data_IF_918940633998
#
_entry.id   IF_918940633998
#
_cell.length_a   1.000
_cell.length_b   1.000
_cell.length_c   1.000
_cell.angle_alpha   90.00
_cell.angle_beta   90.00
_cell.angle_gamma   90.00
#
_symmetry.space_group_name_H-M   'P 1'
#
loop_
_entity.id
_entity.type
_entity.pdbx_description
1 polymer ?
#
# COMPACT_ATOMS: atom_id res chain seq x y z
N UNK A 1 -16.69 -37.00 -7.87
CA UNK A 1 -15.15 -36.69 -7.92
C UNK A 1 -14.61 -35.97 -8.44
N UNK A 2 -15.48 -34.72 -9.39
CA UNK A 2 -15.42 -34.22 -10.79
C UNK A 2 -14.93 -33.13 -10.73
N UNK A 3 -14.18 -32.86 -9.45
CA UNK A 3 -13.94 -30.99 -9.93
C UNK A 3 -12.42 -30.61 -10.16
N UNK A 4 -11.79 -31.89 -10.49
CA UNK A 4 -10.59 -31.75 -11.40
C UNK A 4 -10.10 -31.59 -12.67
N UNK A 5 -11.16 -31.90 -13.80
CA UNK A 5 -10.93 -31.72 -14.74
C UNK A 5 -11.49 -30.68 -15.53
N UNK A 6 -9.93 -30.24 -16.75
CA UNK A 6 -10.58 -29.28 -17.64
C UNK A 6 -11.48 -29.66 -18.41
N UNK A 7 -12.05 -28.23 -18.76
CA UNK A 7 -13.46 -28.78 -19.84
C UNK A 7 -13.36 -29.90 -21.13
N UNK A 8 -13.85 -30.82 -20.74
CA UNK A 8 -13.40 -31.51 -22.22
C UNK A 8 -14.18 -30.76 -23.74
N UNK A 9 -12.99 -30.65 -24.57
CA UNK A 9 -13.33 -30.71 -26.09
C UNK A 9 -14.62 -31.09 -26.72
N UNK A 10 -15.33 -30.06 -27.23
CA UNK A 10 -16.77 -30.48 -28.05
C UNK A 10 -16.21 -30.92 -29.37
N UNK A 11 -16.68 -32.37 -29.75
CA UNK A 11 -16.85 -33.16 -30.50
C UNK A 11 -16.35 -32.49 -32.29
N UNK A 12 -15.38 -33.09 -32.70
CA UNK A 12 -14.63 -32.42 -33.87
C UNK A 12 -16.02 -32.14 -35.17
N UNK A 13 -15.60 -30.63 -35.43
CA UNK A 13 -15.76 -30.51 -36.76
C UNK A 13 -14.29 -29.72 -37.40
N UNK A 14 -14.04 -30.18 -38.71
CA UNK A 14 -12.74 -29.38 -38.98
C UNK A 14 -13.16 -27.58 -39.28
N UNK A 15 -13.12 -26.95 -38.45
CA UNK A 15 -12.96 -25.50 -38.71
C UNK A 15 -11.43 -25.58 -37.90
N UNK A 16 -10.89 -24.80 -38.73
CA UNK A 16 -9.26 -23.94 -38.94
C UNK A 16 -8.89 -23.64 -38.23
N UNK A 17 -9.25 -23.57 -36.63
CA UNK A 17 -8.88 -22.98 -35.63
C UNK A 17 -7.11 -22.82 -35.86
N UNK A 18 -6.81 -21.47 -35.99
CA UNK A 18 -5.64 -20.91 -35.37
C UNK A 18 -5.54 -21.35 -33.91
N UNK A 19 -4.75 -22.27 -33.43
CA UNK A 19 -4.71 -22.47 -31.88
C UNK A 19 -3.60 -21.21 -32.14
N UNK A 20 -4.00 -20.47 -31.03
CA UNK A 20 -3.23 -19.10 -30.35
C UNK A 20 -2.66 -20.33 -28.90
N UNK A 21 -1.52 -20.62 -29.33
CA UNK A 21 -0.53 -21.27 -28.23
C UNK A 21 -1.20 -19.87 -27.63
N UNK A 22 -2.01 -20.66 -25.81
CA UNK A 22 -2.31 -20.19 -25.19
C UNK A 22 -0.79 -19.87 -23.96
N UNK A 23 0.32 -19.09 -24.02
CA UNK A 23 1.53 -19.39 -23.30
C UNK A 23 1.46 -19.14 -22.24
N UNK A 24 1.53 -20.17 -21.18
CA UNK A 24 1.33 -20.04 -20.11
C UNK A 24 2.97 -18.93 -19.07
N UNK A 25 2.07 -18.16 -18.47
CA UNK A 25 2.64 -16.96 -17.78
C UNK A 25 2.85 -17.21 -16.15
N UNK A 26 3.99 -17.28 -15.59
CA UNK A 26 3.67 -16.72 -13.94
C UNK A 26 3.88 -15.19 -13.55
N UNK A 27 3.24 -14.73 -12.39
CA UNK A 27 3.17 -13.44 -12.48
C UNK A 27 4.41 -13.18 -11.91
N UNK A 28 5.42 -13.65 -11.64
CA UNK A 28 6.91 -13.49 -11.49
C UNK A 28 7.82 -14.46 -12.16
N UNK A 29 9.13 -13.93 -12.57
CA UNK A 29 10.23 -14.62 -12.49
C UNK A 29 11.37 -15.00 -11.36
N UNK A 30 10.61 -13.79 -10.81
CA UNK A 30 11.96 -13.74 -9.26
C UNK A 30 11.32 -13.17 -8.23
N UNK A 31 11.61 -13.75 -6.68
CA UNK A 31 10.82 -13.55 -5.46
C UNK A 31 11.99 -12.96 -4.84
N UNK A 32 12.08 -11.92 -3.77
CA UNK A 32 12.87 -11.63 -2.90
C UNK A 32 12.19 -11.71 -1.73
N UNK A 33 12.51 -12.53 -0.68
CA UNK A 33 11.60 -13.04 0.55
C UNK A 33 12.69 -12.76 1.59
N UNK A 34 11.56 -12.02 2.78
CA UNK A 34 12.51 -11.57 3.87
C UNK A 34 13.01 -12.78 4.99
N UNK A 35 13.73 -12.59 5.60
CA UNK A 35 13.93 -13.74 6.24
C UNK A 35 13.67 -13.62 7.43
N UNK A 36 13.13 -14.51 8.30
CA UNK A 36 12.55 -14.20 9.64
C UNK A 36 12.78 -15.85 10.60
N UNK A 37 12.79 -14.96 12.06
CA UNK A 37 13.37 -16.32 13.25
C UNK A 37 11.75 -17.09 13.88
N UNK A 38 10.61 -16.62 13.24
CA UNK A 38 9.38 -16.90 13.83
C UNK A 38 8.77 -16.62 13.18
N UNK A 39 8.18 -15.44 12.28
CA UNK A 39 7.29 -14.95 11.28
C UNK A 39 7.63 -16.01 9.92
N UNK A 40 6.17 -16.47 9.53
CA UNK A 40 5.98 -16.82 8.29
C UNK A 40 5.98 -15.87 7.00
N UNK A 41 6.40 -15.97 6.21
CA UNK A 41 6.58 -15.12 5.38
C UNK A 41 6.10 -15.60 4.11
N UNK A 42 4.59 -15.20 3.13
CA UNK A 42 3.83 -16.12 2.56
C UNK A 42 4.09 -15.27 0.94
N UNK A 43 4.34 -15.60 -0.08
CA UNK A 43 4.07 -15.40 -1.18
C UNK A 43 3.32 -16.05 -2.18
N UNK A 44 2.31 -15.49 -3.18
CA UNK A 44 1.34 -16.42 -4.00
C UNK A 44 1.97 -16.36 -5.28
N UNK A 45 2.46 -17.41 -5.87
CA UNK A 45 2.85 -17.82 -7.20
C UNK A 45 1.49 -17.77 -7.92
N UNK A 46 1.28 -17.32 -9.01
CA UNK A 46 0.04 -17.90 -9.84
C UNK A 46 0.77 -17.57 -11.43
N UNK A 47 -0.01 -19.19 -11.99
CA UNK A 47 0.01 -18.90 -13.84
C UNK A 47 -1.09 -18.01 -14.12
N UNK A 48 -1.08 -17.61 -15.55
CA UNK A 48 -1.93 -16.92 -16.21
C UNK A 48 -2.87 -17.99 -16.80
N UNK A 49 -2.90 -19.45 -17.02
CA UNK A 49 -3.56 -20.51 -17.73
C UNK A 49 -3.12 -21.50 -17.36
N UNK A 50 -4.28 -22.94 -17.49
CA UNK A 50 -3.67 -24.08 -17.11
C UNK A 50 -3.57 -24.76 -15.72
N UNK A 51 -3.25 -26.09 -15.19
CA UNK A 51 -3.29 -26.85 -14.49
C UNK A 51 -1.57 -27.18 -14.17
N UNK A 52 -1.17 -26.87 -12.84
CA UNK A 52 0.03 -26.90 -12.39
C UNK A 52 0.52 -27.81 -11.82
N UNK A 53 1.35 -28.36 -11.66
CA UNK A 53 2.24 -29.04 -10.41
C UNK A 53 3.18 -28.33 -10.26
N UNK A 54 2.88 -27.81 -9.00
CA UNK A 54 4.60 -27.43 -8.24
C UNK A 54 5.44 -28.00 -7.60
N UNK A 55 6.20 -28.01 -7.86
CA UNK A 55 7.70 -28.51 -6.93
C UNK A 55 8.39 -27.58 -6.71
N UNK A 56 9.38 -27.36 -5.33
CA UNK A 56 10.30 -26.64 -4.86
C UNK A 56 11.65 -27.62 -5.10
N UNK A 57 12.90 -27.45 -5.46
CA UNK A 57 13.90 -27.89 -5.96
C UNK A 57 14.64 -28.48 -4.35
N UNK A 58 14.41 -27.01 -3.40
CA UNK A 58 14.89 -26.94 -2.47
C UNK A 58 13.77 -26.59 -0.73
N UNK A 59 13.09 -27.45 -0.50
CA UNK A 59 12.16 -27.21 0.13
C UNK A 59 12.77 -26.57 1.70
N UNK A 60 13.88 -26.71 1.89
CA UNK A 60 14.07 -26.15 2.97
C UNK A 60 14.57 -24.79 3.23
N UNK A 61 14.79 -24.29 1.46
CA UNK A 61 15.17 -22.70 1.67
C UNK A 61 13.32 -21.61 1.14
N UNK A 62 12.81 -22.29 0.17
CA UNK A 62 11.63 -22.11 -0.04
C UNK A 62 10.48 -23.20 -0.16
N UNK A 63 9.55 -23.35 0.66
CA UNK A 63 8.63 -24.53 0.46
C UNK A 63 7.43 -24.31 -0.40
N UNK A 64 6.80 -25.44 -1.68
CA UNK A 64 5.69 -24.76 -2.24
C UNK A 64 4.85 -25.65 -2.00
N UNK A 65 3.60 -24.67 -1.64
CA UNK A 65 2.08 -25.82 -1.42
C UNK A 65 1.01 -24.87 -2.90
N UNK A 66 0.77 -26.19 -2.94
CA UNK A 66 -0.68 -26.26 -4.53
C UNK A 66 -1.99 -25.35 -3.16
N UNK A 67 -2.21 -23.98 -4.17
CA UNK A 67 -3.49 -23.18 -3.61
C UNK A 67 -5.10 -24.04 -4.21
N UNK A 68 -5.27 -24.61 -3.91
CA UNK A 68 -6.84 -25.40 -4.73
C UNK A 68 -7.74 -26.24 -3.91
N UNK A 69 -8.49 -27.47 -4.36
CA UNK A 69 -9.19 -27.89 -3.57
C UNK A 69 -8.74 -29.56 -3.27
N UNK A 70 -8.86 -29.40 -1.98
CA UNK A 70 -8.45 -30.98 -1.46
C UNK A 70 -8.77 -31.49 -2.08
N UNK A 71 -7.54 -33.09 -2.62
CA UNK A 71 -7.67 -33.49 -3.43
C UNK A 71 -6.96 -33.31 -4.78
N UNK A 72 -6.99 -32.29 -5.87
CA UNK A 72 -6.60 -31.93 -6.95
C UNK A 72 -4.87 -32.27 -6.93
N UNK A 73 -4.63 -32.86 -7.61
CA UNK A 73 -2.78 -33.37 -8.04
C UNK A 73 -2.37 -31.99 -8.96
N UNK A 74 -2.72 -30.99 -9.44
CA UNK A 74 -2.38 -29.50 -9.82
C UNK A 74 -3.40 -28.37 -9.52
N UNK A 75 -2.95 -26.96 -9.32
CA UNK A 75 -3.10 -26.11 -9.17
C UNK A 75 -2.79 -24.36 -9.91
N UNK A 76 -3.66 -23.66 -10.24
CA UNK A 76 -2.90 -22.62 -10.47
C UNK A 76 -2.30 -21.85 -10.38
N UNK A 77 -2.37 -21.54 -8.53
CA UNK A 77 -2.08 -20.81 -7.90
C UNK A 77 -1.02 -21.77 -6.57
N UNK A 78 0.22 -21.25 -6.37
CA UNK A 78 0.58 -21.66 -4.72
C UNK A 78 1.20 -21.38 -4.00
N UNK A 79 1.37 -21.49 -2.77
CA UNK A 79 2.19 -20.50 -1.71
C UNK A 79 3.53 -20.95 -1.93
N UNK A 80 4.00 -19.49 -2.10
CA UNK A 80 5.60 -19.92 -1.47
C UNK A 80 6.30 -19.53 -0.02
N UNK A 81 6.21 -19.88 1.14
CA UNK A 81 6.84 -19.63 1.76
C UNK A 81 8.72 -20.03 2.34
N UNK A 82 8.99 -19.05 2.83
CA UNK A 82 10.66 -19.55 3.30
C UNK A 82 10.94 -19.70 4.69
N UNK A 83 11.64 -21.25 4.56
CA UNK A 83 11.82 -21.98 6.01
C UNK A 83 13.15 -21.71 6.05
N UNK A 84 13.58 -21.83 7.46
CA UNK A 84 14.37 -21.40 8.23
C UNK A 84 16.05 -21.16 8.30
N UNK A 85 16.52 -21.89 7.12
CA UNK A 85 18.05 -21.98 6.79
C UNK A 85 17.83 -21.78 5.26
N UNK A 86 19.14 -21.41 4.66
CA UNK A 86 19.79 -20.78 3.53
C UNK A 86 20.54 -21.82 2.89
N UNK A 87 20.63 -21.98 1.29
CA UNK A 87 22.20 -21.71 0.40
C UNK A 87 21.51 -21.92 -0.75
N UNK A 88 22.28 -21.49 -1.62
CA UNK A 88 22.13 -21.37 -3.26
C UNK A 88 22.50 -22.12 -4.38
N UNK A 89 21.63 -22.59 -5.29
CA UNK A 89 22.17 -22.67 -6.39
C UNK A 89 20.96 -23.96 -7.55
N UNK A 90 20.24 -23.22 -8.73
CA UNK A 90 20.46 -23.13 -9.93
C UNK A 90 19.42 -24.99 -10.46
N UNK A 91 18.79 -24.75 -11.22
CA UNK A 91 18.22 -26.02 -12.36
C UNK A 91 17.06 -25.44 -12.91
N UNK A 92 16.71 -25.69 -14.19
CA UNK A 92 15.78 -25.10 -15.34
C UNK A 92 14.55 -26.01 -15.59
N UNK A 93 13.25 -25.61 -14.81
CA UNK A 93 11.99 -25.84 -16.03
C UNK A 93 11.56 -24.30 -15.66
N UNK A 94 10.51 -23.82 -15.95
CA UNK A 94 9.42 -22.78 -15.49
C UNK A 94 9.40 -22.52 -14.02
N UNK A 95 10.44 -21.45 -14.18
CA UNK A 95 11.55 -21.04 -12.92
C UNK A 95 11.40 -19.34 -12.39
N UNK A 96 10.61 -19.90 -11.25
CA UNK A 96 10.90 -18.45 -10.56
C UNK A 96 11.69 -18.72 -9.44
N UNK A 97 13.07 -17.72 -9.65
CA UNK A 97 13.86 -17.81 -8.57
C UNK A 97 13.74 -17.14 -6.90
N UNK A 98 13.28 -18.11 -6.13
CA UNK A 98 12.98 -17.27 -4.87
C UNK A 98 14.76 -17.20 -4.34
N UNK A 99 14.54 -16.29 -3.49
CA UNK A 99 15.77 -15.86 -2.88
C UNK A 99 15.65 -15.24 -1.84
N UNK A 100 16.08 -15.77 -0.39
CA UNK A 100 15.76 -14.86 0.70
C UNK A 100 17.04 -14.58 1.42
N UNK A 101 16.68 -13.12 1.84
CA UNK A 101 17.85 -12.16 2.13
C UNK A 101 17.37 -10.85 3.23
N UNK A 102 18.44 -10.48 4.20
CA UNK A 102 18.05 -9.84 5.35
C UNK A 102 17.26 -7.95 4.99
N UNK A 103 16.37 -7.41 5.32
CA UNK A 103 16.21 -6.39 5.47
C UNK A 103 17.24 -5.58 5.64
N UNK A 104 17.77 -4.42 5.04
CA UNK A 104 18.56 -3.70 5.91
C UNK A 104 18.10 -1.98 5.80
N UNK A 105 17.09 -1.80 4.91
CA UNK A 105 16.30 -0.66 5.41
C UNK A 105 15.01 -0.72 5.09
N UNK A 106 13.94 0.02 5.47
CA UNK A 106 12.52 0.21 5.35
C UNK A 106 12.45 1.96 4.77
N UNK A 107 11.56 1.98 4.01
CA UNK A 107 10.50 3.06 3.45
C UNK A 107 9.49 3.57 3.46
N UNK A 108 8.70 4.23 4.22
CA UNK A 108 7.44 4.85 3.95
C UNK A 108 6.78 5.13 2.97
N UNK A 109 6.26 4.83 1.93
CA UNK A 109 5.79 5.13 0.57
C UNK A 109 4.01 5.44 0.93
N UNK A 110 4.06 6.24 0.16
CA UNK A 110 2.61 7.35 -0.17
C UNK A 110 2.69 8.04 -1.89
N UNK A 111 1.06 7.53 -2.20
CA UNK A 111 0.66 7.94 -3.65
C UNK A 111 1.10 9.52 -3.31
N UNK A 112 0.03 10.17 -2.31
CA UNK A 112 0.47 11.64 -1.98
C UNK A 112 0.98 11.80 -1.09
N UNK A 113 1.50 13.14 -1.21
CA UNK A 113 2.38 13.52 0.51
C UNK A 113 1.26 14.62 1.40
N UNK A 114 -0.04 15.08 0.65
CA UNK A 114 -1.15 15.74 0.96
C UNK A 114 -2.29 15.15 1.10
N UNK A 115 -3.02 15.40 2.48
CA UNK A 115 -3.81 14.76 3.12
C UNK A 115 -5.30 15.62 3.10
N UNK A 116 -6.66 15.54 2.40
CA UNK A 116 -7.56 16.65 2.96
C UNK A 116 -7.96 16.11 4.35
N UNK A 117 -8.90 17.14 5.17
CA UNK A 117 -9.41 16.83 6.55
C UNK A 117 -10.63 15.69 6.07
N UNK A 118 -10.99 15.08 7.00
CA UNK A 118 -11.78 14.07 7.50
C UNK A 118 -12.46 13.25 6.25
N UNK A 119 -12.59 13.86 5.20
CA UNK A 119 -13.20 12.98 4.08
C UNK A 119 -11.84 12.38 3.31
N UNK A 120 -11.15 12.30 3.59
CA UNK A 120 -9.90 11.88 2.80
C UNK A 120 -9.24 10.86 3.00
N UNK A 121 -8.83 9.19 3.00
CA UNK A 121 -7.90 8.53 3.19
C UNK A 121 -6.94 8.24 2.44
N UNK A 122 -5.69 8.39 3.55
CA UNK A 122 -4.11 7.93 2.58
C UNK A 122 -3.86 6.60 2.60
N UNK A 123 -3.76 5.46 2.28
CA UNK A 123 -2.72 4.29 2.02
C UNK A 123 -1.44 4.85 1.84
N UNK A 124 -0.93 4.20 3.22
CA UNK A 124 0.63 4.07 3.24
C UNK A 124 1.38 2.78 3.34
N UNK A 125 2.17 2.80 2.51
CA UNK A 125 2.85 1.33 2.59
C UNK A 125 4.64 1.38 2.82
N UNK A 126 5.05 0.39 3.86
CA UNK A 126 6.34 0.01 3.87
C UNK A 126 7.02 -0.09 2.38
N UNK A 127 8.38 0.04 2.11
CA UNK A 127 8.74 -0.61 1.45
C UNK A 127 10.08 -1.40 1.85
N UNK A 128 10.52 -2.44 1.80
CA UNK A 128 12.01 -2.94 2.57
C UNK A 128 12.73 -3.38 1.17
N UNK A 129 14.44 -2.81 1.75
CA UNK A 129 15.21 -2.81 1.03
C UNK A 129 16.13 -3.72 1.47
N UNK A 130 17.25 -4.64 0.64
CA UNK A 130 18.33 -5.48 1.23
C UNK A 130 19.40 -4.49 0.96
N UNK A 131 20.77 -4.84 1.02
CA UNK A 131 22.16 -4.66 1.19
C UNK A 131 22.19 -3.86 -0.40
N UNK A 132 21.67 -4.46 -1.30
CA UNK A 132 21.92 -4.03 -2.85
C UNK A 132 20.93 -2.78 -3.15
N UNK A 133 19.93 -3.05 -2.35
CA UNK A 133 19.07 -1.77 -2.84
C UNK A 133 17.57 -2.07 -3.18
N UNK A 134 17.17 -3.63 -3.57
CA UNK A 134 16.27 -4.25 -4.41
C UNK A 134 15.55 -4.09 -3.00
N UNK A 135 14.12 -4.28 -4.08
CA UNK A 135 12.47 -4.18 -3.17
C UNK A 135 12.22 -5.58 -2.94
N UNK A 136 12.10 -5.93 -1.04
CA UNK A 136 11.74 -7.68 -1.25
C UNK A 136 9.97 -7.29 -1.53
N UNK A 137 9.93 -8.63 -2.35
CA UNK A 137 8.24 -8.82 -3.22
C UNK A 137 7.16 -8.91 -1.86
N UNK A 138 7.12 -9.15 -0.60
CA UNK A 138 6.69 -9.25 -0.02
C UNK A 138 7.14 -8.95 1.83
N UNK A 139 6.41 -8.78 2.47
CA UNK A 139 6.21 -8.49 3.94
C UNK A 139 5.33 -8.95 4.74
N UNK A 140 4.30 -9.42 4.14
CA UNK A 140 3.51 -10.00 4.34
C UNK A 140 3.52 -11.05 6.13
N UNK A 141 2.95 -10.80 7.13
CA UNK A 141 2.92 -11.13 8.34
C UNK A 141 3.98 -10.40 9.21
N UNK A 142 5.05 -9.81 8.68
CA UNK A 142 5.82 -8.92 9.40
C UNK A 142 5.11 -7.81 10.35
N UNK A 143 5.56 -8.08 11.53
CA UNK A 143 4.88 -6.69 12.56
C UNK A 143 5.56 -5.73 12.48
N UNK A 144 4.82 -4.04 11.88
CA UNK A 144 5.25 -2.84 12.19
C UNK A 144 4.43 -2.32 13.31
N UNK A 145 5.59 -1.04 13.74
CA UNK A 145 4.74 -0.02 14.64
C UNK A 145 4.62 1.13 14.19
N UNK A 146 3.14 1.55 14.27
CA UNK A 146 3.06 2.74 13.69
C UNK A 146 2.78 3.65 14.30
N UNK A 147 3.49 5.15 14.43
CA UNK A 147 3.60 5.66 15.68
C UNK A 147 3.43 7.31 15.02
N UNK A 148 2.60 8.00 15.54
CA UNK A 148 2.78 9.84 15.36
C UNK A 148 4.14 10.00 15.90
N UNK A 149 4.68 10.72 15.33
CA UNK A 149 5.68 11.81 15.88
C UNK A 149 5.48 12.81 16.59
N UNK A 150 5.51 13.59 17.91
CA UNK A 150 4.84 14.59 18.56
C UNK A 150 6.37 15.75 18.00
N UNK A 151 6.48 16.57 17.26
CA UNK A 151 7.46 17.41 18.04
C UNK A 151 7.59 18.16 19.25
N UNK A 152 8.49 18.28 19.61
CA UNK A 152 8.77 18.78 20.89
C UNK A 152 8.43 20.03 20.83
N UNK A 153 7.43 20.43 21.43
CA UNK A 153 7.13 21.93 21.64
C UNK A 153 7.71 22.20 22.83
N UNK A 154 7.99 24.14 23.06
CA UNK A 154 9.09 24.65 23.92
C UNK A 154 8.07 25.17 25.49
N UNK A 155 6.55 24.94 25.50
CA UNK A 155 5.88 25.42 26.23
C UNK A 155 4.86 24.29 26.91
N UNK A 156 5.09 23.87 28.32
CA UNK A 156 4.09 22.65 28.75
C UNK A 156 2.71 22.30 28.61
N UNK A 157 1.81 22.76 27.75
CA UNK A 157 0.82 23.12 27.87
C UNK A 157 -0.38 21.80 26.73
N UNK A 158 -0.27 20.43 27.28
CA UNK A 158 -0.12 19.39 26.24
C UNK A 158 -1.89 19.44 26.23
N UNK A 159 -2.30 20.45 24.85
CA UNK A 159 -3.56 20.22 24.45
C UNK A 159 -3.10 18.91 23.07
N UNK A 160 -2.82 17.92 23.61
CA UNK A 160 -2.49 16.78 22.50
C UNK A 160 -3.77 16.21 21.27
N UNK A 161 -4.46 17.52 21.17
CA UNK A 161 -5.41 16.73 19.68
C UNK A 161 -4.20 16.33 18.74
N UNK A 162 -4.51 15.18 18.41
CA UNK A 162 -3.71 14.52 17.06
C UNK A 162 -4.10 14.94 16.21
N UNK A 163 -3.06 15.66 15.36
CA UNK A 163 -3.29 16.09 13.82
C UNK A 163 -3.81 14.92 13.03
N UNK A 164 -3.49 14.05 13.17
CA UNK A 164 -3.57 12.41 12.59
C UNK A 164 -4.25 11.60 13.20
N UNK A 165 -4.90 10.41 12.19
CA UNK A 165 -5.48 9.18 12.72
C UNK A 165 -5.13 8.46 12.34
N UNK A 166 -4.42 6.95 12.68
CA UNK A 166 -4.35 5.97 11.72
C UNK A 166 -5.92 5.33 11.92
N UNK A 167 -6.07 4.23 10.96
CA UNK A 167 -7.13 3.50 10.91
C UNK A 167 -7.29 2.43 10.54
N UNK A 168 -8.25 1.73 11.44
CA UNK A 168 -8.31 0.00 10.84
C UNK A 168 -8.81 0.28 9.53
N UNK A 169 -8.40 -0.37 8.57
CA UNK A 169 -9.07 -1.14 7.75
C UNK A 169 -10.75 -1.71 7.84
N UNK A 170 -11.06 -2.14 8.48
CA UNK A 170 -12.05 -2.88 9.59
C UNK A 170 -13.36 -1.56 9.30
N UNK A 171 -12.42 -0.26 9.84
CA UNK A 171 -13.66 1.18 10.05
C UNK A 171 -13.65 1.34 8.50
N UNK A 172 -12.85 1.35 7.63
CA UNK A 172 -12.98 2.10 6.62
C UNK A 172 -13.59 0.93 4.76
N UNK A 173 -14.30 1.88 4.10
CA UNK A 173 -14.69 1.08 2.59
C UNK A 173 -13.58 0.39 1.86
N UNK A 174 -12.20 0.52 2.16
CA UNK A 174 -11.07 -0.20 1.68
C UNK A 174 -11.04 -1.64 1.72
N UNK A 175 -10.95 -2.30 0.95
CA UNK A 175 -10.21 -3.96 1.11
C UNK A 175 -9.03 -3.90 1.27
N UNK A 176 -8.68 -3.91 2.47
CA UNK A 176 -7.05 -4.66 2.39
C UNK A 176 -6.90 -5.93 2.24
N UNK A 177 -5.44 -5.85 2.43
CA UNK A 177 -4.89 -7.79 1.73
C UNK A 177 -5.43 -8.34 3.27
N UNK A 178 -6.07 -10.08 2.63
CA UNK A 178 -6.35 -10.27 3.64
C UNK A 178 -5.39 -10.83 5.53
N UNK A 179 -3.81 -10.83 5.13
CA UNK A 179 -3.21 -10.72 6.03
C UNK A 179 -2.97 -9.67 7.07
N UNK A 180 -3.55 -8.52 6.41
CA UNK A 180 -3.15 -7.61 7.05
C UNK A 180 -5.06 -7.18 8.03
N UNK A 181 -5.94 -7.53 7.71
CA UNK A 181 -7.28 -8.12 8.41
C UNK A 181 -6.75 -8.90 9.55
N UNK A 182 -6.14 -10.02 9.33
CA UNK A 182 -5.87 -11.28 10.67
C UNK A 182 -4.85 -9.92 11.36
N UNK A 183 -3.69 -9.41 10.98
CA UNK A 183 -3.03 -8.73 11.66
C UNK A 183 -4.35 -7.71 12.84
N UNK A 184 -4.86 -7.00 12.35
CA UNK A 184 -5.83 -6.43 12.68
C UNK A 184 -6.63 -7.03 14.22
N UNK A 185 -7.11 -8.51 13.69
CA UNK A 185 -8.02 -8.85 14.91
C UNK A 185 -7.05 -9.16 15.85
N UNK A 186 -5.48 -9.36 16.15
CA UNK A 186 -4.81 -9.43 17.14
C UNK A 186 -3.91 -8.60 17.62
N UNK A 187 -4.93 -7.05 17.21
CA UNK A 187 -4.28 -5.71 17.47
C UNK A 187 -2.94 -5.02 17.20
N UNK A 188 -2.18 -5.82 15.85
CA UNK A 188 -1.03 -5.62 15.05
C UNK A 188 -1.86 -5.04 14.02
N UNK A 189 -0.26 -4.03 13.68
CA UNK A 189 -0.67 -3.45 12.27
C UNK A 189 0.69 -3.73 11.36
N UNK A 190 0.36 -4.20 10.11
CA UNK A 190 1.17 -4.92 9.11
C UNK A 190 2.30 -3.61 8.11
N UNK A 191 3.02 -3.89 6.85
CA UNK A 191 3.46 -3.00 6.08
C UNK A 191 2.78 -1.53 5.36
N UNK A 192 1.36 -1.85 5.48
CA UNK A 192 -0.07 -0.74 4.91
C UNK A 192 -0.62 -0.74 6.30
N UNK A 193 -0.82 0.78 6.45
CA UNK A 193 -1.91 1.38 7.37
C UNK A 193 -2.91 2.44 6.21
N UNK A 194 -4.30 2.58 7.06
CA UNK A 194 -4.77 3.93 6.14
C UNK A 194 -4.95 4.91 7.41
N UNK A 195 -4.58 6.39 6.80
CA UNK A 195 -4.55 7.67 7.59
C UNK A 195 -5.37 8.42 7.58
N UNK A 196 -5.83 9.31 8.49
CA UNK A 196 -7.16 10.71 7.73
C UNK A 196 -6.56 11.52 8.80
N UNK A 197 -6.79 12.80 8.40
CA UNK A 197 -6.48 14.20 8.83
C UNK A 197 -7.75 15.00 10.16
N UNK A 198 -7.51 14.68 10.75
CA UNK A 198 -8.06 15.94 12.03
C UNK A 198 -7.76 17.39 11.91
N UNK A 199 -6.99 17.77 12.21
CA UNK A 199 -6.61 18.90 11.89
C UNK A 199 -5.29 19.61 11.03
N UNK A 200 -6.08 20.77 10.26
CA UNK A 200 -5.02 21.33 9.84
C UNK A 200 -3.57 21.53 9.92
N UNK A 201 -2.66 20.92 9.78
CA UNK A 201 -0.89 20.74 10.34
C UNK A 201 -0.59 19.77 9.20
N UNK A 202 1.07 20.04 9.51
CA UNK A 202 2.07 19.09 9.29
C UNK A 202 2.04 17.58 10.00
N UNK A 203 1.85 16.87 10.10
CA UNK A 203 2.19 15.64 10.52
C UNK A 203 3.51 14.55 10.55
N UNK A 204 4.43 13.78 11.12
CA UNK A 204 5.26 13.19 10.95
C UNK A 204 4.78 11.92 11.46
N UNK A 205 4.95 10.98 10.47
CA UNK A 205 4.43 9.24 10.94
C UNK A 205 6.04 8.40 10.66
N UNK A 206 6.00 7.73 11.86
CA UNK A 206 7.31 6.75 11.73
C UNK A 206 7.11 5.15 12.25
N UNK A 207 7.42 4.46 11.15
CA UNK A 207 7.28 3.15 10.98
C UNK A 207 8.66 2.40 11.42
N UNK A 208 8.12 1.21 12.69
CA UNK A 208 9.07 0.43 12.59
C UNK A 208 9.01 -0.81 12.40
N UNK A 209 9.88 -1.52 12.22
CA UNK A 209 9.74 -3.41 11.84
C UNK A 209 10.12 -3.95 13.50
N UNK A 210 9.22 -4.46 13.71
CA UNK A 210 9.59 -5.45 15.42
C UNK A 210 9.83 -6.89 15.28
N UNK A 211 10.14 -7.37 14.27
CA UNK A 211 10.61 -8.67 13.86
C UNK A 211 12.26 -8.48 15.00
N UNK A 212 12.79 -9.43 15.61
CA UNK A 212 13.54 -9.69 16.60
C UNK A 212 15.53 -9.19 15.67
N UNK A 213 15.53 -9.83 14.52
CA UNK A 213 16.50 -9.79 14.00
C UNK A 213 16.56 -8.38 13.06
N UNK A 214 15.90 -7.75 13.13
CA UNK A 214 16.01 -6.63 12.54
C UNK A 214 15.81 -5.16 13.67
N UNK A 215 16.26 -5.46 14.73
CA UNK A 215 16.64 -4.26 15.80
C UNK A 215 17.39 -3.02 15.14
N UNK A 216 18.05 -3.50 14.71
CA UNK A 216 19.30 -2.29 13.74
C UNK A 216 18.42 -1.76 12.76
N UNK A 217 17.46 -2.20 12.25
CA UNK A 217 16.86 -1.63 11.50
C UNK A 217 16.51 -0.21 11.04
N UNK A 218 16.95 1.24 10.74
CA UNK A 218 16.37 2.32 11.16
C UNK A 218 14.97 2.31 10.98
N UNK A 219 13.87 2.75 11.90
CA UNK A 219 12.55 3.36 11.48
C UNK A 219 12.69 4.65 10.58
N UNK A 220 11.50 4.27 9.55
CA UNK A 220 11.41 5.04 8.52
C UNK A 220 10.32 6.08 8.76
N UNK A 221 10.06 7.43 8.81
CA UNK A 221 9.65 8.40 8.85
C UNK A 221 8.91 9.17 7.45
N UNK A 222 7.66 9.38 7.49
CA UNK A 222 7.33 9.88 6.37
C UNK A 222 6.16 11.31 7.04
N UNK A 223 6.62 12.79 6.06
CA UNK A 223 5.97 13.99 6.64
C UNK A 223 5.19 14.45 5.73
N UNK A 224 3.27 13.92 6.00
CA UNK A 224 2.18 14.63 5.71
C UNK A 224 2.02 15.79 5.83
N UNK A 225 1.04 16.75 4.81
CA UNK A 225 0.70 17.95 4.90
C UNK A 225 -0.99 17.85 5.00
N UNK A 226 -1.46 18.46 5.99
CA UNK A 226 -2.94 18.27 6.02
C UNK A 226 -3.18 19.38 5.69
N UNK A 227 -4.40 19.25 4.91
CA UNK A 227 -4.89 20.51 4.05
C UNK A 227 -6.42 20.80 3.87
N UNK A 228 -7.11 22.29 4.47
CA UNK A 228 -8.54 21.85 3.81
C UNK A 228 -8.68 22.43 2.84
N UNK A 229 -10.20 22.20 2.34
CA UNK A 229 -10.66 21.69 1.01
C UNK A 229 -11.39 23.48 0.68
N UNK A 230 -10.59 24.19 0.63
CA UNK A 230 -11.29 26.22 0.50
C UNK A 230 -11.43 26.44 -1.33
N UNK A 231 -12.42 26.62 -1.11
CA UNK A 231 -12.58 27.25 -2.94
C UNK A 231 -13.01 28.92 -2.52
N UNK A 232 -12.66 29.74 -3.88
CA UNK A 232 -13.46 30.41 -3.89
C UNK A 232 -15.10 30.59 -4.60
N UNK A 233 -15.80 31.46 -3.88
CA UNK A 233 -17.23 31.61 -4.85
C UNK A 233 -17.54 33.11 -5.33
N UNK A 234 -17.58 32.90 -6.66
CA UNK A 234 -17.84 32.48 -7.72
C UNK A 234 -16.45 31.31 -8.36
N UNK A 235 -16.72 29.52 -8.89
CA UNK A 235 -15.74 28.85 -8.90
C UNK A 235 -15.65 29.21 -10.27
N UNK A 236 -16.15 30.09 -11.03
CA UNK A 236 -15.99 29.95 -12.88
C UNK A 236 -15.03 31.12 -12.83
N UNK A 237 -14.76 31.15 -14.06
CA UNK A 237 -13.64 32.39 -14.87
C UNK A 237 -14.51 33.65 -15.14
N UNK A 238 -14.07 34.43 -14.36
CA UNK A 238 -14.57 35.74 -14.06
C UNK A 238 -13.43 36.67 -15.13
N UNK A 239 -13.90 37.74 -15.77
CA UNK A 239 -12.85 38.82 -16.76
C UNK A 239 -13.77 40.08 -15.85
N UNK A 240 -12.51 40.91 -15.74
CA UNK A 240 -12.61 41.68 -15.33
C UNK A 240 -11.70 43.17 -15.61
N UNK A 241 -12.78 44.72 -16.18
CA UNK A 241 -11.88 45.72 -16.72
C UNK A 241 -11.14 46.20 -16.44
N UNK A 242 -10.15 46.94 -16.45
CA UNK A 242 -9.17 47.60 -15.34
C UNK A 242 -10.17 48.80 -14.62
N UNK A 243 -9.93 48.81 -12.99
CA UNK A 243 -10.59 49.48 -12.27
C UNK A 243 -11.61 49.13 -11.89
N UNK A 244 -12.30 47.98 -11.89
CA UNK A 244 -13.35 46.95 -11.23
C UNK A 244 -12.83 46.28 -10.21
N UNK A 245 -14.32 46.03 -9.38
CA UNK A 245 -13.78 44.97 -8.68
C UNK A 245 -15.08 43.89 -8.46
N UNK A 246 -14.86 42.91 -7.41
CA UNK A 246 -15.63 42.08 -7.32
C UNK A 246 -15.54 41.42 -6.10
N UNK A 247 -16.99 41.16 -5.78
CA UNK A 247 -16.95 40.63 -4.77
C UNK A 247 -17.09 39.14 -4.66
N UNK A 248 -16.45 38.12 -3.74
CA UNK A 248 -15.98 36.71 -4.01
C UNK A 248 -16.10 36.31 -1.86
N UNK A 249 -16.53 35.07 -2.12
CA UNK A 249 -16.66 34.58 -0.87
C UNK A 249 -15.53 33.41 -0.34
N UNK A 250 -14.75 33.09 0.21
CA UNK A 250 -14.12 31.95 0.55
C UNK A 250 -14.77 31.41 1.34
N UNK A 251 -15.10 29.75 0.49
CA UNK A 251 -15.74 28.65 1.20
C UNK A 251 -14.98 27.83 1.65
N UNK A 252 -15.40 26.83 2.80
CA UNK A 252 -14.80 25.60 3.41
C UNK A 252 -15.60 24.81 3.27
N UNK A 253 -15.48 23.40 2.39
CA UNK A 253 -16.09 21.97 2.78
C UNK A 253 -15.53 21.43 3.79
N UNK A 254 -16.81 20.90 4.71
CA UNK A 254 -15.97 19.83 5.69
C UNK A 254 -17.37 18.96 5.79
N UNK A 255 -17.26 17.85 5.56
CA UNK A 255 -18.06 16.92 5.62
C UNK A 255 -19.28 17.55 4.60
N UNK A 256 -19.37 17.49 3.34
CA UNK A 256 -20.41 18.17 2.67
C UNK A 256 -21.43 19.69 2.87
N UNK A 257 -20.83 19.86 4.16
CA UNK A 257 -21.29 21.10 4.79
C UNK A 257 -20.25 22.48 3.85
N UNK A 258 -20.95 23.46 3.60
CA UNK A 258 -20.04 24.42 3.14
C UNK A 258 -20.42 25.82 3.91
N UNK A 259 -19.42 25.87 4.62
CA UNK A 259 -18.78 27.72 5.58
C UNK A 259 -18.51 28.46 5.03
N UNK A 260 -18.78 29.43 5.65
CA UNK A 260 -18.48 30.98 4.40
C UNK A 260 -18.24 31.99 4.98
N UNK A 261 -17.24 32.80 4.75
CA UNK A 261 -17.11 33.89 5.51
C UNK A 261 -17.38 35.33 3.51
N UNK A 262 -18.08 36.29 4.21
CA UNK A 262 -18.10 37.43 3.23
C UNK A 262 -16.59 38.20 3.39
N UNK A 263 -15.74 38.55 2.20
CA UNK A 263 -14.98 39.41 1.90
C UNK A 263 -15.49 40.52 1.38
N UNK A 264 -15.65 41.52 1.66
CA UNK A 264 -16.41 43.40 1.02
C UNK A 264 -14.94 43.87 0.98
N UNK A 265 -14.57 44.50 -0.13
CA UNK A 265 -13.12 45.06 -0.28
C UNK A 265 -11.88 44.72 0.04
N UNK A 266 -11.24 43.80 -1.01
CA UNK A 266 -9.69 43.70 -0.87
C UNK A 266 -9.67 43.73 -2.79
N UNK A 267 -8.81 44.25 -3.08
CA UNK A 267 -8.50 44.38 -4.49
C UNK A 267 -7.71 43.53 -4.79
N UNK A 268 -7.66 42.60 -4.99
CA UNK A 268 -7.20 41.41 -5.69
C UNK A 268 -6.12 42.21 -7.51
N UNK A 269 -5.08 42.13 -7.03
CA UNK A 269 -3.83 42.67 -8.62
C UNK A 269 -3.60 41.24 -9.34
N UNK A 270 -4.34 41.12 -10.49
CA UNK A 270 -3.81 40.16 -11.65
C UNK A 270 -2.66 40.15 -11.84
N UNK A 271 -1.90 39.24 -11.26
CA UNK A 271 -0.62 38.77 -11.43
C UNK A 271 0.11 38.56 -10.21
N UNK A 272 -0.14 37.24 -9.83
CA UNK A 272 0.98 36.26 -8.72
C UNK A 272 0.32 36.40 -7.96
N UNK A 273 -0.92 35.31 -7.45
CA UNK A 273 -1.45 35.12 -6.32
C UNK A 273 -0.25 34.93 -4.98
N UNK A 274 -0.05 36.22 -4.45
CA UNK A 274 -0.02 36.26 -2.88
C UNK A 274 -1.23 37.03 -2.16
N UNK A 275 -2.35 36.52 -2.01
CA UNK A 275 -2.62 37.13 -0.42
C UNK A 275 -2.21 37.28 0.55
N UNK A 276 -1.60 38.31 0.81
CA UNK A 276 -0.85 38.49 2.01
C UNK A 276 -2.01 38.78 3.26
N UNK A 277 -2.20 37.93 4.57
CA UNK A 277 -2.86 38.70 5.52
C UNK A 277 -2.01 39.49 6.26
N UNK A 278 -1.45 40.72 5.99
CA UNK A 278 -1.66 41.42 7.35
C UNK A 278 -2.83 41.35 8.14
#
# INVERSE_FOLDING_TARGET
NENCIAPPAPGALPLLLLHLAAFSRLNTAKVLLPFTRGTRVNFTLEASEGCYRWSSTRPEVASIEPLGPAGCLCSQRALVQAPHHHHLLTGQVLRCDAIVDLIHGIQVVSTMRELYLEDSLLELKIHALDSEGNTFSTLAGLVFDWTLVKDPEPDGFSDSHNTLRILKFLESTYIPPSYILEMEKVAKQGDTILVSGIKTESSKLKARLQESIYKNVQPSEVRLLILENIFLNPTYDIYLLVGTSIQYRVQKQRQWKITGFNFSNRKCFIGKWICSTK
#
